data_IF_634801815010
#
_entry.id   IF_634801815010
#
_cell.length_a   1.000
_cell.length_b   1.000
_cell.length_c   1.000
_cell.angle_alpha   90.00
_cell.angle_beta   90.00
_cell.angle_gamma   90.00
#
_symmetry.space_group_name_H-M   'P 1'
#
loop_
_entity.id
_entity.type
_entity.pdbx_description
1 polymer ?
#
# COMPACT_ATOMS: atom_id res chain seq x y z
N UNK A 1 -28.68 3.21 9.76
CA UNK A 1 -28.47 4.65 9.91
C UNK A 1 -28.60 5.19 8.49
N UNK A 2 -29.17 6.84 8.83
CA UNK A 2 -28.45 7.55 7.62
C UNK A 2 -27.40 8.05 7.74
N UNK A 3 -26.28 8.69 6.87
CA UNK A 3 -25.59 9.27 7.07
C UNK A 3 -25.55 10.88 6.48
N UNK A 4 -25.25 11.47 7.84
CA UNK A 4 -25.20 12.92 7.34
C UNK A 4 -24.14 13.19 7.28
N UNK A 5 -23.43 14.39 6.64
CA UNK A 5 -22.27 15.02 5.79
C UNK A 5 -22.00 16.67 6.95
N UNK A 6 -21.67 16.47 8.33
CA UNK A 6 -21.52 17.81 9.03
C UNK A 6 -20.52 19.07 9.16
N UNK A 7 -20.65 19.85 8.38
CA UNK A 7 -19.46 21.14 8.65
C UNK A 7 -19.06 22.16 9.73
N UNK A 8 -18.24 21.98 10.20
CA UNK A 8 -17.45 22.00 11.27
C UNK A 8 -16.56 23.33 11.28
N UNK A 9 -16.51 24.60 11.86
CA UNK A 9 -15.29 25.71 12.20
C UNK A 9 -14.90 25.00 13.53
N UNK A 10 -13.78 24.65 13.11
CA UNK A 10 -12.24 24.87 14.68
C UNK A 10 -11.66 25.42 14.34
N UNK A 11 -10.85 26.37 14.35
CA UNK A 11 -9.80 27.36 14.70
C UNK A 11 -9.48 27.78 13.37
N UNK A 12 -10.87 28.88 13.30
CA UNK A 12 -10.75 29.39 11.78
C UNK A 12 -10.58 28.23 10.50
N UNK A 13 -10.53 27.22 10.53
CA UNK A 13 -10.13 26.12 9.64
C UNK A 13 -11.85 25.39 9.27
N UNK A 14 -12.51 24.95 8.15
CA UNK A 14 -14.05 24.45 7.93
C UNK A 14 -13.15 22.63 7.88
N UNK A 15 -13.77 22.16 8.72
CA UNK A 15 -13.55 20.74 8.16
C UNK A 15 -14.84 20.23 8.34
N UNK A 16 -15.28 18.76 7.61
CA UNK A 16 -16.68 18.06 7.12
C UNK A 16 -16.15 16.96 7.69
N UNK A 17 -17.40 16.56 8.33
CA UNK A 17 -17.08 15.12 9.13
C UNK A 17 -18.64 14.40 8.73
N UNK A 18 -18.65 12.84 8.35
CA UNK A 18 -19.35 12.34 8.14
C UNK A 18 -19.92 11.74 9.42
N UNK A 19 -21.28 11.78 9.88
CA UNK A 19 -21.55 10.99 10.97
C UNK A 19 -23.05 10.59 10.72
N UNK A 20 -23.03 9.56 11.04
CA UNK A 20 -24.60 8.29 10.83
C UNK A 20 -25.27 8.58 12.44
N UNK A 21 -26.14 9.32 11.73
CA UNK A 21 -27.56 9.35 13.12
C UNK A 21 -28.75 9.12 12.43
N UNK A 22 -29.46 8.70 13.28
CA UNK A 22 -31.31 8.56 13.11
C UNK A 22 -31.77 9.82 12.65
N UNK A 23 -31.46 11.24 13.20
CA UNK A 23 -32.07 12.23 12.88
C UNK A 23 -31.20 13.00 12.71
N UNK A 24 -31.18 14.41 11.50
CA UNK A 24 -30.08 15.29 11.26
C UNK A 24 -30.60 16.41 12.84
N UNK A 25 -31.34 16.30 13.68
CA UNK A 25 -30.55 16.91 14.97
C UNK A 25 -29.51 16.22 15.91
N UNK A 26 -29.96 14.80 15.81
CA UNK A 26 -28.44 13.90 16.82
C UNK A 26 -27.37 14.44 15.75
N UNK A 27 -27.01 14.35 14.33
CA UNK A 27 -25.97 14.85 13.83
C UNK A 27 -25.57 15.66 14.38
N UNK A 28 -26.42 17.28 13.84
CA UNK A 28 -25.90 18.38 14.55
C UNK A 28 -25.46 18.32 16.41
N UNK A 29 -25.93 17.52 16.77
CA UNK A 29 -25.64 17.39 18.42
C UNK A 29 -24.43 17.05 18.43
N UNK A 30 -24.38 15.55 17.60
CA UNK A 30 -22.68 15.45 17.51
C UNK A 30 -21.47 15.71 16.82
N UNK A 31 -22.07 16.36 15.76
CA UNK A 31 -21.28 17.62 15.09
C UNK A 31 -20.74 18.93 16.11
N UNK A 32 -21.16 19.13 17.03
CA UNK A 32 -21.09 20.53 17.81
C UNK A 32 -20.00 20.06 18.69
N UNK A 33 -19.44 18.61 18.86
CA UNK A 33 -18.34 18.32 19.70
C UNK A 33 -17.07 18.64 18.87
N UNK A 34 -17.00 18.65 17.41
CA UNK A 34 -15.81 19.02 17.08
C UNK A 34 -15.71 20.53 16.56
N UNK A 35 -16.58 21.62 16.95
CA UNK A 35 -16.60 23.08 16.89
C UNK A 35 -17.88 23.63 16.75
N UNK A 36 -18.29 24.76 15.77
CA UNK A 36 -19.34 25.23 15.55
C UNK A 36 -20.11 24.91 14.50
N UNK A 37 -21.02 24.13 14.89
CA UNK A 37 -21.56 23.70 13.28
C UNK A 37 -22.47 24.71 12.59
N UNK A 38 -21.60 24.65 10.93
CA UNK A 38 -22.45 25.21 9.70
C UNK A 38 -23.31 24.91 9.39
N UNK A 39 -23.49 23.69 9.06
CA UNK A 39 -23.99 22.98 7.96
C UNK A 39 -24.34 21.36 8.49
N UNK A 40 -25.60 21.05 8.16
CA UNK A 40 -25.68 19.28 8.08
C UNK A 40 -26.56 18.75 7.00
N UNK A 41 -26.05 18.04 5.90
CA UNK A 41 -26.58 17.83 4.85
C UNK A 41 -26.93 16.28 4.94
N UNK A 42 -28.10 15.79 4.50
CA UNK A 42 -27.72 14.54 4.06
C UNK A 42 -26.74 13.84 3.29
N UNK A 43 -26.05 12.96 3.83
CA UNK A 43 -25.26 12.33 3.04
C UNK A 43 -25.80 11.20 2.16
N UNK A 44 -25.29 11.13 0.86
CA UNK A 44 -25.27 10.04 0.19
C UNK A 44 -25.20 8.44 0.34
N UNK A 45 -26.08 7.71 0.49
CA UNK A 45 -26.57 6.09 0.68
C UNK A 45 -25.29 5.75 1.12
N UNK A 46 -24.30 5.20 2.21
CA UNK A 46 -23.18 4.65 2.11
C UNK A 46 -23.02 3.45 1.08
N UNK A 47 -22.65 3.75 0.26
CA UNK A 47 -22.44 2.36 -0.17
C UNK A 47 -20.99 1.79 -0.33
N UNK A 48 -21.47 0.84 0.39
CA UNK A 48 -20.65 -0.24 0.44
C UNK A 48 -19.03 -0.25 0.83
N UNK A 49 -18.83 0.45 1.50
CA UNK A 49 -18.01 1.82 2.62
C UNK A 49 -16.82 0.31 2.84
N UNK A 50 -15.39 0.36 2.03
CA UNK A 50 -14.28 0.00 2.97
C UNK A 50 -14.15 -0.17 3.90
N UNK A 51 -14.28 -1.17 4.55
CA UNK A 51 -14.10 -1.12 6.59
C UNK A 51 -12.99 -0.19 7.06
N UNK A 52 -12.22 -0.52 8.43
CA UNK A 52 -11.87 0.58 9.49
C UNK A 52 -10.05 0.25 8.36
N UNK A 53 -9.58 2.11 8.32
CA UNK A 53 -8.66 1.92 8.01
C UNK A 53 -7.55 1.72 9.10
N UNK A 54 -6.65 0.82 8.42
CA UNK A 54 -4.90 0.38 9.41
C UNK A 54 -4.85 1.81 11.04
N UNK A 55 -5.11 2.87 10.30
CA UNK A 55 -4.50 4.15 11.57
C UNK A 55 -5.83 4.07 12.47
N UNK A 56 -7.21 3.78 11.84
CA UNK A 56 -8.47 4.32 12.87
C UNK A 56 -8.74 2.82 13.46
N UNK A 57 -8.33 1.55 12.99
CA UNK A 57 -8.25 0.46 13.76
C UNK A 57 -7.40 -0.11 14.75
N UNK A 58 -5.78 0.69 14.65
CA UNK A 58 -5.00 1.00 15.69
C UNK A 58 -5.89 1.67 16.70
N UNK A 59 -6.48 2.55 16.52
CA UNK A 59 -6.85 3.77 17.69
C UNK A 59 -7.90 3.10 18.13
N UNK A 60 -8.96 2.36 17.61
CA UNK A 60 -9.97 1.49 18.02
C UNK A 60 -9.26 0.74 19.16
N UNK A 61 -8.52 -0.40 18.50
CA UNK A 61 -7.98 -1.82 20.14
C UNK A 61 -7.32 -0.74 21.01
N UNK A 62 -6.32 -0.09 20.62
CA UNK A 62 -5.88 0.52 21.45
C UNK A 62 -6.40 1.01 23.02
N UNK A 63 -7.66 2.23 22.53
CA UNK A 63 -8.69 2.75 23.10
C UNK A 63 -9.22 2.07 24.04
N UNK A 64 -10.13 0.73 23.32
CA UNK A 64 -10.57 -0.39 23.76
C UNK A 64 -9.71 -1.13 24.67
N UNK A 65 -8.48 -1.22 24.41
CA UNK A 65 -7.75 -1.94 25.28
C UNK A 65 -7.61 -1.33 26.69
N UNK A 66 -7.37 -0.29 26.64
CA UNK A 66 -6.96 0.66 27.76
C UNK A 66 -8.42 0.90 28.38
N UNK A 67 -9.18 1.29 27.97
CA UNK A 67 -10.79 1.33 28.85
C UNK A 67 -11.11 0.64 29.53
N UNK A 68 -10.60 -1.16 29.12
CA UNK A 68 -10.95 -2.52 29.98
C UNK A 68 -10.09 -3.37 30.15
N UNK A 69 -8.69 -2.43 30.66
CA UNK A 69 -7.51 -2.65 31.12
C UNK A 69 -7.83 -1.85 32.58
N UNK A 70 -8.38 -0.75 32.53
CA UNK A 70 -8.86 0.16 33.32
C UNK A 70 -10.60 -0.29 34.08
N UNK A 71 -11.07 -1.96 33.90
CA UNK A 71 -12.25 -2.59 34.56
C UNK A 71 -13.26 -1.58 33.96
N UNK A 72 -13.35 -0.78 32.98
CA UNK A 72 -14.82 -0.45 32.35
C UNK A 72 -15.45 -1.48 31.50
N UNK A 73 -16.77 -1.19 31.69
CA UNK A 73 -17.75 -2.65 31.16
C UNK A 73 -17.30 -2.60 29.90
N UNK A 74 -17.44 -3.61 29.03
CA UNK A 74 -17.56 -3.99 27.70
C UNK A 74 -18.54 -3.09 27.28
N UNK A 75 -19.59 -2.94 27.80
CA UNK A 75 -20.76 -2.23 26.57
C UNK A 75 -20.63 -0.81 26.93
N UNK A 76 -20.30 -0.30 27.98
CA UNK A 76 -19.76 1.11 28.83
C UNK A 76 -18.38 1.84 27.70
N UNK A 77 -17.37 1.02 27.96
CA UNK A 77 -16.04 1.20 26.85
C UNK A 77 -16.48 1.16 25.11
N UNK A 78 -17.28 0.37 24.92
CA UNK A 78 -17.96 0.86 23.15
C UNK A 78 -19.33 1.73 23.13
N UNK A 79 -19.76 1.75 23.84
CA UNK A 79 -20.37 3.74 23.73
C UNK A 79 -19.93 4.50 24.04
N UNK A 80 -18.72 4.50 24.80
CA UNK A 80 -17.68 5.79 24.76
C UNK A 80 -16.90 5.87 23.43
N UNK A 81 -16.51 4.96 23.11
CA UNK A 81 -16.14 4.90 21.57
C UNK A 81 -16.90 5.44 20.17
N UNK A 82 -18.13 4.52 21.09
CA UNK A 82 -19.11 5.70 19.63
C UNK A 82 -19.15 6.61 20.23
N UNK A 83 -19.93 7.19 21.23
CA UNK A 83 -19.99 8.90 20.98
C UNK A 83 -18.56 9.76 21.18
N UNK A 84 -17.18 9.04 21.55
CA UNK A 84 -16.34 10.21 21.50
C UNK A 84 -15.70 10.23 20.29
N UNK A 85 -15.77 9.53 19.15
CA UNK A 85 -15.29 9.29 17.80
C UNK A 85 -16.55 9.91 17.19
N UNK A 86 -16.00 9.90 15.59
CA UNK A 86 -16.73 10.37 14.03
C UNK A 86 -16.49 8.60 13.18
N UNK A 87 -17.61 8.59 12.38
CA UNK A 87 -16.87 8.33 11.14
C UNK A 87 -16.99 6.36 11.22
N UNK A 88 -16.08 5.86 10.55
CA UNK A 88 -16.44 4.88 10.48
C UNK A 88 -15.67 3.97 12.00
N UNK A 89 -15.04 4.73 12.83
CA UNK A 89 -14.61 4.26 14.44
C UNK A 89 -16.02 4.02 14.92
N UNK A 90 -16.78 5.10 14.90
CA UNK A 90 -18.11 5.20 15.70
C UNK A 90 -19.13 4.44 15.36
N UNK A 91 -18.82 3.94 14.13
CA UNK A 91 -19.70 2.77 13.73
C UNK A 91 -19.73 1.53 13.64
N UNK A 92 -18.00 1.13 13.85
CA UNK A 92 -17.54 -0.26 14.37
C UNK A 92 -18.34 -0.41 15.52
N UNK A 93 -17.49 0.46 16.32
CA UNK A 93 -17.90 0.72 17.86
C UNK A 93 -19.70 0.56 18.47
N UNK A 94 -20.71 1.07 17.52
CA UNK A 94 -22.08 1.10 17.50
C UNK A 94 -22.37 -0.48 16.45
N UNK A 95 -22.11 -0.59 15.93
CA UNK A 95 -22.18 -2.43 15.70
C UNK A 95 -21.54 -3.46 16.49
N UNK A 96 -20.51 -3.47 16.66
CA UNK A 96 -20.15 -4.10 18.46
C UNK A 96 -20.82 -3.67 19.86
N UNK A 97 -21.36 -2.59 20.14
CA UNK A 97 -22.31 -2.70 21.00
C UNK A 97 -23.14 -3.64 20.61
N UNK A 98 -24.22 -3.57 19.69
CA UNK A 98 -25.32 -4.01 19.20
C UNK A 98 -25.21 -5.33 19.32
N UNK A 99 -24.22 -5.91 18.73
CA UNK A 99 -23.62 -7.39 19.11
C UNK A 99 -23.67 -8.05 20.74
N UNK A 100 -23.05 -7.09 21.24
CA UNK A 100 -22.36 -7.24 22.78
C UNK A 100 -23.85 -7.30 23.52
N UNK A 101 -24.69 -5.99 23.30
CA UNK A 101 -26.22 -6.05 24.06
C UNK A 101 -26.73 -7.33 23.85
N UNK A 102 -27.07 -7.95 22.93
CA UNK A 102 -27.79 -9.09 22.45
C UNK A 102 -27.13 -10.48 22.84
N UNK A 103 -25.84 -9.86 23.81
CA UNK A 103 -25.46 -11.07 24.01
C UNK A 103 -24.23 -12.12 24.15
N UNK A 104 -23.78 -11.47 22.61
CA UNK A 104 -22.48 -11.94 22.02
C UNK A 104 -21.01 -11.70 22.58
N UNK A 105 -20.56 -12.21 22.89
CA UNK A 105 -18.81 -11.98 23.37
C UNK A 105 -17.82 -10.79 22.71
N UNK A 106 -17.26 -10.20 23.13
CA UNK A 106 -16.75 -8.72 22.62
C UNK A 106 -15.70 -9.84 21.87
N UNK A 107 -14.92 -10.78 21.78
CA UNK A 107 -13.62 -11.19 21.01
C UNK A 107 -14.49 -12.15 19.22
N UNK A 108 -15.69 -13.32 19.80
CA UNK A 108 -16.13 -13.43 18.50
C UNK A 108 -17.23 -12.63 18.10
N UNK A 109 -17.74 -11.41 18.80
CA UNK A 109 -18.42 -10.26 17.81
C UNK A 109 -17.41 -9.43 16.46
N UNK A 110 -16.10 -9.42 17.66
CA UNK A 110 -14.85 -8.63 16.50
C UNK A 110 -14.74 -9.93 15.83
N UNK A 111 -14.08 -11.08 15.94
CA UNK A 111 -13.72 -12.10 14.53
C UNK A 111 -14.83 -11.96 13.71
N UNK A 112 -16.16 -11.93 13.46
CA UNK A 112 -16.79 -12.44 12.92
C UNK A 112 -16.90 -11.20 12.06
N UNK A 113 -16.66 -9.74 12.47
CA UNK A 113 -16.35 -8.40 11.48
C UNK A 113 -15.18 -8.37 10.94
N UNK A 114 -15.48 -9.41 9.47
CA UNK A 114 -14.21 -9.61 8.75
C UNK A 114 -14.40 -8.01 7.85
N UNK A 115 -14.91 -7.08 7.85
CA UNK A 115 -15.25 -5.74 7.22
C UNK A 115 -14.13 -4.73 7.72
N UNK A 116 -14.21 -4.68 9.31
CA UNK A 116 -13.74 -3.77 10.14
C UNK A 116 -12.26 -4.40 10.65
N UNK A 117 -12.37 -5.82 11.14
CA UNK A 117 -11.39 -6.12 11.35
C UNK A 117 -10.94 -7.27 11.00
N UNK A 118 -9.62 -7.39 9.68
CA UNK A 118 -9.07 -8.53 9.60
C UNK A 118 -9.16 -9.91 10.04
N UNK A 119 -9.19 -10.74 9.90
CA UNK A 119 -9.42 -12.25 10.38
C UNK A 119 -7.86 -12.32 11.42
N UNK A 120 -6.48 -11.96 10.70
CA UNK A 120 -5.34 -12.38 11.98
C UNK A 120 -5.77 -11.09 13.26
N UNK A 121 -6.79 -9.99 13.28
CA UNK A 121 -6.77 -9.26 14.48
C UNK A 121 -7.67 -9.83 15.24
N UNK A 122 -9.09 -10.47 14.63
CA UNK A 122 -10.37 -11.58 15.32
C UNK A 122 -9.19 -12.49 15.67
N UNK A 123 -8.38 -13.03 15.26
CA UNK A 123 -8.21 -14.75 15.60
C UNK A 123 -7.28 -14.23 16.97
N UNK A 124 -6.19 -13.43 16.91
CA UNK A 124 -4.97 -13.08 17.85
C UNK A 124 -6.25 -12.43 19.07
N UNK A 125 -7.31 -11.47 18.78
CA UNK A 125 -8.29 -11.63 20.36
C UNK A 125 -8.88 -12.45 20.87
N UNK A 126 -9.12 -13.34 20.11
CA UNK A 126 -10.05 -14.63 20.18
C UNK A 126 -9.50 -15.57 21.09
N UNK A 127 -8.19 -15.71 20.34
CA UNK A 127 -6.93 -16.43 21.44
C UNK A 127 -6.56 -15.92 22.78
N UNK A 128 -6.41 -14.99 22.74
CA UNK A 128 -6.17 -14.27 24.31
C UNK A 128 -7.07 -14.12 25.04
N UNK A 129 -8.33 -13.76 24.23
CA UNK A 129 -9.47 -14.05 25.36
C UNK A 129 -9.38 -15.51 26.20
N UNK A 130 -8.99 -16.19 25.30
CA UNK A 130 -9.04 -18.25 26.27
C UNK A 130 -8.15 -17.97 27.65
N UNK A 131 -7.44 -17.38 27.91
CA UNK A 131 -6.09 -16.17 28.75
C UNK A 131 -6.95 -15.59 30.11
N UNK A 132 -8.11 -15.31 29.59
CA UNK A 132 -9.15 -14.66 30.56
C UNK A 132 -8.00 -12.87 30.62
N UNK A 133 -7.51 -12.78 29.37
CA UNK A 133 -7.05 -11.20 29.66
C UNK A 133 -7.40 -10.55 27.74
N UNK A 134 -8.54 -10.32 27.55
CA UNK A 134 -9.46 -9.50 26.64
C UNK A 134 -8.50 -7.98 26.63
N UNK A 135 -8.17 -7.25 27.46
CA UNK A 135 -7.48 -6.29 27.72
C UNK A 135 -5.99 -5.71 26.83
N UNK A 136 -5.69 -7.28 26.95
CA UNK A 136 -4.54 -7.27 26.13
C UNK A 136 -4.19 -7.92 24.96
N UNK A 137 -5.18 -8.96 24.79
CA UNK A 137 -5.03 -9.42 23.55
C UNK A 137 -5.55 -8.38 22.40
N UNK A 138 -6.55 -7.21 23.14
CA UNK A 138 -6.71 -6.02 21.66
C UNK A 138 -5.71 -5.20 21.96
N UNK A 139 -4.73 -5.38 23.16
CA UNK A 139 -2.98 -4.77 23.00
C UNK A 139 -2.43 -5.80 22.05
N UNK A 140 -1.94 -6.70 21.93
CA UNK A 140 -1.23 -7.17 21.12
C UNK A 140 -1.67 -7.73 19.51
N UNK A 141 -3.02 -7.29 19.50
CA UNK A 141 -3.76 -6.85 17.96
C UNK A 141 -3.68 -5.65 17.64
N UNK A 142 -3.29 -4.76 18.12
CA UNK A 142 -2.93 -3.37 18.00
C UNK A 142 -1.29 -3.06 17.28
N UNK A 143 -0.64 -3.99 18.48
CA UNK A 143 1.13 -3.98 17.99
C UNK A 143 1.05 -4.94 16.64
N UNK A 144 0.47 -5.88 16.46
CA UNK A 144 0.56 -6.95 15.44
C UNK A 144 -0.12 -5.35 13.91
N UNK A 145 -1.19 -5.00 14.31
CA UNK A 145 -1.60 -4.12 12.93
C UNK A 145 -0.47 -3.33 12.96
N UNK A 146 0.16 -2.21 13.99
CA UNK A 146 1.11 -1.51 13.74
C UNK A 146 2.25 -1.81 13.22
N UNK A 147 3.13 -3.23 13.51
CA UNK A 147 4.59 -3.73 12.62
C UNK A 147 3.64 -4.09 11.53
N UNK A 148 3.30 -4.63 11.39
CA UNK A 148 2.48 -5.06 9.76
C UNK A 148 2.64 -3.74 8.56
N UNK A 149 1.80 -3.06 9.45
CA UNK A 149 1.86 -1.71 9.02
C UNK A 149 3.39 -0.91 8.51
N UNK A 150 3.94 -1.22 9.53
CA UNK A 150 5.60 -0.82 9.32
C UNK A 150 6.32 -1.83 8.40
N UNK A 151 5.97 -2.42 8.71
CA UNK A 151 6.83 -3.68 7.73
C UNK A 151 6.76 -3.35 5.88
N UNK A 152 5.15 -2.99 5.78
CA UNK A 152 4.29 -2.36 4.56
C UNK A 152 5.20 -1.40 3.93
N UNK A 153 5.45 -0.26 5.17
CA UNK A 153 5.45 0.94 4.68
C UNK A 153 7.41 1.49 4.61
N UNK A 154 7.94 0.82 4.79
CA UNK A 154 9.53 0.45 4.90
C UNK A 154 9.80 0.07 3.69
N UNK A 155 9.10 -0.49 2.61
CA UNK A 155 8.95 -1.25 1.78
C UNK A 155 8.52 -0.11 0.58
N UNK A 156 8.11 1.15 0.69
CA UNK A 156 7.30 1.73 -0.40
C UNK A 156 8.44 3.15 -0.38
N UNK A 157 9.37 3.27 0.68
CA UNK A 157 10.39 4.42 0.91
C UNK A 157 11.40 4.78 -0.75
N UNK A 158 11.58 5.54 -1.42
CA UNK A 158 12.36 5.88 -2.17
C UNK A 158 11.50 5.36 -3.38
N UNK A 159 10.51 4.72 -3.93
CA UNK A 159 10.45 4.27 -5.59
C UNK A 159 9.72 5.01 -5.61
N UNK A 160 8.51 5.78 -5.06
CA UNK A 160 7.84 6.79 -5.27
C UNK A 160 8.20 8.02 -5.95
N UNK A 161 9.75 8.19 -5.79
CA UNK A 161 10.07 9.34 -6.08
C UNK A 161 10.75 9.57 -7.38
N UNK A 162 11.80 8.37 -7.10
CA UNK A 162 11.93 7.73 -8.56
C UNK A 162 11.12 7.56 -9.97
N UNK A 163 9.90 7.07 -9.25
CA UNK A 163 8.83 6.50 -10.19
C UNK A 163 8.09 8.41 -10.93
N UNK A 164 8.42 9.38 -9.86
CA UNK A 164 8.03 10.48 -10.34
C UNK A 164 8.92 11.42 -11.26
N UNK A 165 10.00 11.13 -11.15
CA UNK A 165 11.62 11.71 -11.60
C UNK A 165 11.43 11.10 -12.60
N UNK A 166 10.99 10.19 -12.87
CA UNK A 166 11.08 9.41 -14.15
C UNK A 166 10.01 9.90 -15.76
N UNK A 167 8.70 9.81 -14.81
CA UNK A 167 7.52 10.72 -15.33
C UNK A 167 7.93 12.25 -15.77
N UNK A 168 8.04 12.50 -14.77
CA UNK A 168 8.79 13.91 -15.23
C UNK A 168 9.08 14.23 -16.38
N UNK A 169 10.76 13.29 -16.61
CA UNK A 169 11.79 13.59 -17.01
C UNK A 169 11.46 12.84 -18.76
N UNK A 170 10.41 11.80 -18.68
CA UNK A 170 9.60 11.52 -19.46
C UNK A 170 8.69 12.55 -20.51
N UNK A 171 7.99 13.20 -19.17
CA UNK A 171 6.88 14.05 -19.91
C UNK A 171 8.29 15.65 -20.43
N UNK A 172 9.12 16.02 -20.12
CA UNK A 172 9.92 16.92 -20.40
C UNK A 172 10.26 16.52 -21.71
N UNK A 173 10.82 15.60 -22.01
CA UNK A 173 11.53 14.66 -23.70
C UNK A 173 10.36 15.22 -24.74
N UNK A 174 8.85 14.52 -24.40
CA UNK A 174 8.08 14.52 -25.33
C UNK A 174 7.54 15.76 -25.28
N UNK A 175 7.18 16.46 -24.64
CA UNK A 175 6.93 18.00 -24.70
C UNK A 175 8.05 18.72 -25.31
N UNK A 176 8.97 18.24 -25.04
CA UNK A 176 10.35 19.11 -25.57
C UNK A 176 10.42 18.82 -27.04
N UNK A 177 10.29 17.76 -27.83
CA UNK A 177 10.05 17.04 -28.91
C UNK A 177 9.22 17.58 -30.08
N UNK A 178 7.40 17.14 -29.10
CA UNK A 178 6.25 17.70 -29.81
C UNK A 178 5.87 19.14 -30.01
N UNK A 179 6.26 19.91 -28.74
CA UNK A 179 5.48 21.37 -28.81
C UNK A 179 6.76 22.20 -28.93
N UNK A 180 7.88 22.19 -28.17
CA UNK A 180 8.99 23.25 -28.36
C UNK A 180 9.58 22.74 -29.49
N UNK A 181 10.19 22.01 -30.05
CA UNK A 181 10.92 21.93 -30.90
C UNK A 181 10.36 22.33 -32.39
N UNK A 182 8.72 21.94 -32.89
CA UNK A 182 8.18 22.42 -33.95
C UNK A 182 7.85 24.13 -33.54
N UNK A 183 7.87 24.40 -32.56
CA UNK A 183 7.16 25.97 -32.44
C UNK A 183 8.78 26.83 -32.48
N UNK A 184 9.76 26.48 -32.00
CA UNK A 184 10.55 27.40 -32.37
C UNK A 184 11.36 27.03 -34.43
N UNK A 185 10.92 25.81 -34.63
CA UNK A 185 11.44 25.56 -36.21
C UNK A 185 10.43 26.55 -36.95
N UNK A 186 9.21 26.71 -36.32
CA UNK A 186 8.53 27.76 -37.43
C UNK A 186 8.47 29.18 -36.96
N UNK A 187 9.25 30.19 -36.24
CA UNK A 187 9.99 30.86 -36.33
C UNK A 187 10.80 31.05 -37.27
N UNK A 188 10.00 32.33 -38.32
CA UNK A 188 11.39 32.92 -39.39
C UNK A 188 12.43 33.62 -39.81
N UNK A 189 12.51 33.24 -38.66
CA UNK A 189 14.48 33.84 -38.02
C UNK A 189 15.39 32.40 -38.31
N UNK A 190 14.45 31.62 -38.48
CA UNK A 190 15.40 30.19 -38.70
C UNK A 190 15.40 29.64 -40.24
N UNK A 191 14.23 29.82 -40.82
CA UNK A 191 13.74 29.79 -41.95
C UNK A 191 15.28 29.57 -43.10
N UNK A 192 15.52 30.64 -43.04
CA UNK A 192 16.62 31.58 -43.51
C UNK A 192 18.00 30.78 -43.42
N UNK A 193 18.42 30.58 -41.95
CA UNK A 193 19.30 29.51 -41.81
C UNK A 193 19.39 27.94 -41.96
N UNK A 194 17.91 27.41 -42.20
CA UNK A 194 17.47 25.90 -42.30
C UNK A 194 18.31 25.50 -43.54
N UNK A 195 18.63 26.43 -44.31
CA UNK A 195 19.02 25.88 -45.79
C UNK A 195 20.75 25.48 -45.60
N UNK A 196 21.75 26.19 -44.39
CA UNK A 196 23.04 26.05 -44.53
C UNK A 196 23.28 24.98 -43.14
N UNK A 197 22.23 24.22 -42.80
CA UNK A 197 22.38 23.28 -41.57
C UNK A 197 22.06 22.24 -41.96
N UNK A 198 22.60 21.43 -41.35
CA UNK A 198 22.36 19.71 -41.65
C UNK A 198 21.46 19.16 -40.68
N UNK A 199 20.28 19.80 -40.20
CA UNK A 199 19.25 19.74 -39.08
C UNK A 199 18.94 18.11 -39.19
N UNK A 200 19.18 17.49 -40.07
CA UNK A 200 18.63 15.71 -40.04
C UNK A 200 18.96 15.26 -38.99
N UNK A 201 19.99 15.09 -38.21
CA UNK A 201 20.73 14.35 -37.22
C UNK A 201 19.69 15.10 -36.26
N UNK A 202 18.80 15.92 -36.04
CA UNK A 202 19.06 16.51 -34.46
C UNK A 202 17.33 15.50 -34.76
N UNK A 203 16.15 16.24 -35.81
CA UNK A 203 15.02 15.88 -36.47
C UNK A 203 14.75 14.52 -36.17
N UNK A 204 15.91 13.37 -36.69
CA UNK A 204 16.13 12.30 -36.54
C UNK A 204 16.49 11.39 -35.24
N UNK A 205 17.15 12.24 -33.98
CA UNK A 205 17.22 12.23 -32.86
C UNK A 205 16.34 12.22 -31.59
N UNK A 206 15.18 13.32 -32.10
CA UNK A 206 14.53 13.72 -31.47
C UNK A 206 12.86 12.70 -31.68
N UNK A 207 12.98 12.15 -33.13
CA UNK A 207 11.71 11.65 -33.62
C UNK A 207 12.31 9.90 -32.76
N UNK A 208 13.41 9.43 -33.09
CA UNK A 208 13.89 8.02 -32.31
C UNK A 208 13.65 7.96 -31.02
N UNK A 209 14.38 9.38 -30.29
CA UNK A 209 14.55 9.49 -28.85
C UNK A 209 12.85 9.75 -28.29
N UNK A 210 12.00 10.28 -28.99
CA UNK A 210 10.48 10.54 -28.59
C UNK A 210 9.45 9.11 -28.78
N UNK A 211 9.99 8.06 -29.49
CA UNK A 211 9.16 6.97 -29.63
C UNK A 211 9.64 6.15 -28.92
N UNK A 212 11.14 6.06 -29.17
CA UNK A 212 11.84 4.81 -27.50
C UNK A 212 11.18 5.14 -26.29
N UNK A 213 11.13 6.67 -25.81
CA UNK A 213 10.59 7.12 -24.65
C UNK A 213 9.34 6.91 -24.36
N UNK A 214 8.73 6.67 -25.46
CA UNK A 214 7.05 6.43 -25.57
C UNK A 214 6.89 5.44 -25.60
N UNK A 215 7.85 4.43 -26.28
CA UNK A 215 7.44 2.87 -25.86
C UNK A 215 8.55 2.86 -24.45
N UNK A 216 9.12 3.01 -23.80
CA UNK A 216 9.55 2.47 -22.28
C UNK A 216 8.05 3.45 -21.20
N UNK A 217 7.16 4.22 -21.38
CA UNK A 217 6.54 4.72 -20.91
C UNK A 217 5.11 3.86 -20.77
N UNK A 218 4.69 3.56 -22.24
CA UNK A 218 3.71 2.34 -22.28
C UNK A 218 4.33 1.06 -21.47
N UNK A 219 5.27 0.50 -21.74
CA UNK A 219 5.58 -0.67 -21.23
C UNK A 219 5.46 -0.59 -20.06
N UNK A 220 6.28 0.34 -19.38
CA UNK A 220 5.94 0.91 -17.54
C UNK A 220 4.55 0.78 -17.41
N UNK A 221 3.74 1.78 -17.60
CA UNK A 221 2.58 1.92 -17.34
C UNK A 221 1.95 0.67 -17.48
N UNK A 222 1.84 -0.30 -18.59
CA UNK A 222 1.31 -0.89 -18.67
C UNK A 222 1.68 -2.15 -17.68
N UNK A 223 2.96 -2.42 -16.74
CA UNK A 223 3.48 -2.79 -15.86
C UNK A 223 3.26 -2.46 -14.49
N UNK A 224 2.87 -1.21 -14.38
CA UNK A 224 2.12 -1.02 -12.83
C UNK A 224 0.31 -0.98 -12.96
N UNK A 225 0.10 -1.13 -14.33
CA UNK A 225 -1.42 -0.81 -14.54
C UNK A 225 -1.52 -2.72 -14.40
N UNK A 226 -0.46 -3.86 -15.01
CA UNK A 226 -0.87 -4.98 -14.71
C UNK A 226 -0.84 -5.65 -12.89
N UNK A 227 0.51 -4.56 -12.44
CA UNK A 227 0.51 -5.17 -10.86
C UNK A 227 -0.64 -4.52 -9.91
N UNK A 228 -1.46 -3.44 -10.26
CA UNK A 228 -1.96 -2.86 -9.24
C UNK A 228 -3.44 -3.28 -9.73
N UNK A 229 -4.39 -2.80 -10.75
CA UNK A 229 -5.37 -2.84 -11.05
C UNK A 229 -5.85 -4.52 -12.36
N UNK A 230 -4.74 -4.85 -13.20
CA UNK A 230 -4.58 -5.91 -14.00
C UNK A 230 -4.76 -7.38 -13.07
N UNK A 231 -4.11 -7.21 -12.35
CA UNK A 231 -4.06 -8.24 -10.82
C UNK A 231 -5.12 -8.27 -10.75
N UNK A 232 -6.26 -7.48 -10.36
CA UNK A 232 -7.56 -7.41 -10.15
C UNK A 232 -8.81 -8.14 -10.57
N UNK A 233 -8.77 -7.29 -12.24
CA UNK A 233 -9.35 -7.42 -13.07
C UNK A 233 -9.04 -8.98 -14.00
N UNK A 234 -8.00 -9.70 -14.19
CA UNK A 234 -7.18 -10.74 -15.07
C UNK A 234 -6.11 -11.05 -13.85
N UNK A 235 -6.41 -11.94 -13.08
CA UNK A 235 -5.40 -11.84 -12.02
C UNK A 235 -4.42 -13.02 -12.66
N UNK A 236 -4.94 -14.24 -13.54
CA UNK A 236 -4.15 -15.43 -13.85
C UNK A 236 -3.55 -15.01 -15.27
N UNK A 237 -3.84 -13.25 -15.87
CA UNK A 237 -2.78 -13.10 -17.27
C UNK A 237 -1.81 -12.43 -16.89
N UNK A 238 -2.49 -11.59 -15.89
CA UNK A 238 -1.34 -10.55 -14.91
C UNK A 238 0.02 -11.75 -14.18
N UNK A 239 -0.78 -12.33 -13.46
CA UNK A 239 0.68 -13.45 -13.80
C UNK A 239 1.79 -14.06 -14.55
N UNK A 240 0.81 -14.34 -15.24
CA UNK A 240 1.58 -14.94 -16.37
C UNK A 240 2.52 -13.87 -17.14
N UNK A 241 2.05 -12.77 -17.38
CA UNK A 241 3.30 -11.58 -17.70
C UNK A 241 3.97 -10.85 -16.25
N UNK A 242 3.97 -11.03 -15.10
CA UNK A 242 4.56 -10.55 -14.22
C UNK A 242 5.62 -11.74 -14.20
N UNK A 243 5.62 -12.78 -14.31
CA UNK A 243 6.33 -14.40 -14.36
C UNK A 243 7.66 -14.22 -15.61
N UNK A 244 6.88 -13.60 -16.24
CA UNK A 244 7.90 -13.44 -17.46
C UNK A 244 8.89 -12.11 -17.55
N UNK A 245 8.92 -10.96 -16.73
CA UNK A 245 9.60 -9.96 -16.60
C UNK A 245 10.43 -10.12 -14.95
N UNK A 246 11.97 -10.73 -15.55
CA UNK A 246 12.47 -11.54 -14.12
C UNK A 246 12.38 -10.83 -13.11
N UNK A 247 13.16 -9.52 -13.28
CA UNK A 247 13.14 -8.61 -12.35
C UNK A 247 11.77 -8.07 -11.72
N UNK A 248 10.84 -8.00 -12.24
CA UNK A 248 9.40 -7.88 -12.35
C UNK A 248 8.68 -8.89 -10.68
N UNK A 249 8.83 -9.87 -11.37
CA UNK A 249 8.19 -11.36 -10.70
C UNK A 249 8.81 -11.15 -9.18
N UNK A 250 10.62 -11.05 -9.23
CA UNK A 250 11.39 -11.13 -8.05
C UNK A 250 10.56 -9.95 -7.24
N UNK A 251 10.24 -8.92 -7.36
CA UNK A 251 9.96 -7.91 -6.67
C UNK A 251 8.88 -7.77 -5.38
N UNK A 252 7.46 -8.78 -6.57
CA UNK A 252 6.33 -8.02 -6.03
C UNK A 252 5.96 -9.81 -5.54
N UNK A 253 6.45 -10.61 -6.14
CA UNK A 253 6.66 -12.15 -5.22
C UNK A 253 7.53 -12.17 -3.50
N UNK A 254 8.28 -11.42 -3.45
CA UNK A 254 9.58 -11.20 -2.43
C UNK A 254 8.69 -10.39 -1.73
N UNK A 255 7.90 -9.25 -2.07
CA UNK A 255 7.53 -8.36 -1.01
C UNK A 255 5.88 -9.14 -0.08
N UNK A 256 5.07 -9.98 -0.73
CA UNK A 256 4.16 -10.60 -0.15
C UNK A 256 4.80 -11.96 1.01
N UNK A 257 5.75 -12.47 0.29
CA UNK A 257 6.54 -13.61 1.16
C UNK A 257 7.09 -13.25 2.66
N UNK A 258 7.87 -12.01 2.53
CA UNK A 258 8.01 -11.40 3.90
C UNK A 258 7.26 -11.19 4.82
N UNK A 259 5.99 -10.39 4.14
CA UNK A 259 4.94 -10.25 5.46
C UNK A 259 4.24 -10.91 5.76
N UNK A 260 3.94 -12.00 5.02
CA UNK A 260 3.20 -13.27 5.46
C UNK A 260 4.17 -13.78 6.33
N UNK A 261 5.17 -14.17 6.54
CA UNK A 261 6.33 -14.53 7.31
C UNK A 261 6.38 -14.06 8.55
N UNK A 262 6.50 -12.76 8.54
CA UNK A 262 6.20 -11.96 9.80
C UNK A 262 4.68 -11.64 10.72
N UNK A 263 3.86 -12.11 9.80
CA UNK A 263 2.53 -12.27 9.98
C UNK A 263 2.22 -12.90 10.90
N UNK A 264 3.10 -14.54 10.16
CA UNK A 264 3.35 -15.77 10.54
C UNK A 264 4.19 -15.66 12.50
N UNK A 265 5.30 -14.97 12.40
CA UNK A 265 6.01 -14.85 13.25
C UNK A 265 5.00 -13.80 14.60
N UNK A 266 4.39 -13.14 13.97
CA UNK A 266 3.44 -11.94 14.76
C UNK A 266 2.57 -13.04 15.84
N UNK A 267 1.69 -13.63 14.73
CA UNK A 267 0.68 -14.54 15.10
C UNK A 267 1.30 -15.48 16.20
N UNK A 268 2.62 -16.89 15.83
CA UNK A 268 3.22 -17.12 16.46
C UNK A 268 3.74 -16.36 18.21
N UNK A 269 4.13 -15.22 17.92
CA UNK A 269 4.30 -14.12 19.52
C UNK A 269 3.06 -14.13 20.06
N UNK A 270 1.77 -13.90 19.04
CA UNK A 270 0.26 -13.57 19.98
C UNK A 270 -0.30 -14.67 20.67
N UNK A 271 0.46 -16.05 21.30
CA UNK A 271 -0.58 -16.94 21.49
C UNK A 271 -1.27 -17.82 20.35
N UNK A 272 -1.94 -17.27 19.05
CA UNK A 272 -2.28 -18.33 18.01
C UNK A 272 -1.22 -19.39 17.75
N UNK A 273 -2.39 -20.64 17.99
CA UNK A 273 -1.14 -22.35 17.28
C UNK A 273 -0.64 -22.04 15.96
N UNK A 274 0.30 -22.78 15.60
CA UNK A 274 0.77 -22.91 14.39
C UNK A 274 -0.08 -22.89 13.37
N UNK A 275 -1.41 -24.21 13.34
CA UNK A 275 -2.52 -24.45 12.53
C UNK A 275 -3.06 -23.17 12.16
N UNK A 276 -3.77 -22.79 13.23
CA UNK A 276 -4.79 -21.61 13.22
C UNK A 276 -3.54 -20.66 12.49
N UNK A 277 -2.63 -20.39 12.71
CA UNK A 277 -1.69 -18.88 12.38
C UNK A 277 -1.60 -19.24 10.26
N UNK A 278 -1.63 -20.99 10.31
CA UNK A 278 -1.20 -20.73 8.86
C UNK A 278 -2.35 -20.77 7.97
N UNK A 279 -3.38 -20.83 9.01
CA UNK A 279 -4.63 -21.33 8.03
C UNK A 279 -5.34 -19.88 7.78
N UNK A 280 -5.29 -18.83 9.25
CA UNK A 280 -5.71 -17.49 8.43
C UNK A 280 -4.84 -16.95 8.02
N UNK A 281 -3.33 -17.30 7.36
CA UNK A 281 -2.34 -16.61 6.65
C UNK A 281 -2.95 -17.04 5.32
N UNK A 282 -3.27 -18.42 4.96
CA UNK A 282 -3.43 -18.79 3.98
C UNK A 282 -4.69 -18.72 3.04
N UNK A 283 -6.07 -18.17 3.73
CA UNK A 283 -6.76 -17.46 3.76
C UNK A 283 -6.27 -15.82 3.13
N UNK A 284 -5.84 -15.31 3.70
CA UNK A 284 -5.27 -14.03 3.59
C UNK A 284 -4.78 -14.06 2.30
N UNK A 285 -3.57 -15.25 1.91
CA UNK A 285 -2.42 -14.90 1.13
C UNK A 285 -3.21 -15.05 -0.01
N UNK A 286 -2.46 -13.91 -1.13
CA UNK A 286 -2.49 -13.69 -2.53
C UNK A 286 -1.81 -15.29 -3.10
N UNK A 287 -2.51 -16.02 -4.00
CA UNK A 287 -2.15 -17.00 -5.12
C UNK A 287 -0.63 -16.78 -5.16
N UNK A 288 0.38 -17.66 -5.10
CA UNK A 288 1.43 -17.88 -5.40
C UNK A 288 2.41 -18.80 -4.83
N UNK A 289 3.73 -18.53 -4.62
CA UNK A 289 4.77 -20.03 -3.93
C UNK A 289 4.26 -20.42 -2.48
N UNK A 290 4.23 -18.73 -1.71
CA UNK A 290 4.61 -19.03 -0.57
C UNK A 290 2.71 -19.77 0.48
N UNK A 291 2.00 -19.22 -0.76
CA UNK A 291 0.16 -19.78 -0.65
C UNK A 291 0.35 -21.59 -0.82
N UNK A 292 1.25 -21.97 -1.86
CA UNK A 292 0.81 -22.95 -2.24
C UNK A 292 1.55 -24.10 -0.92
N UNK A 293 2.99 -23.54 -0.73
CA UNK A 293 4.13 -24.01 0.78
C UNK A 293 2.58 -24.19 2.01
N UNK A 294 2.63 -22.84 1.89
CA UNK A 294 1.41 -22.50 3.28
C UNK A 294 0.23 -23.82 3.24
N UNK A 295 -0.22 -23.95 2.10
CA UNK A 295 -1.19 -25.34 1.91
C UNK A 295 -0.75 -26.55 1.82
N UNK A 296 0.62 -26.73 1.88
CA UNK A 296 1.05 -28.04 1.86
C UNK A 296 1.91 -28.06 3.85
N UNK A 297 2.11 -26.84 4.20
CA UNK A 297 2.50 -27.10 5.69
C UNK A 297 1.03 -27.35 6.35
N UNK A 298 -0.03 -26.97 5.89
CA UNK A 298 -1.43 -27.41 6.48
C UNK A 298 -1.65 -28.92 6.54
N UNK A 299 -1.54 -29.43 5.16
CA UNK A 299 -1.68 -30.68 5.41
C UNK A 299 -0.60 -31.71 5.55
N UNK A 300 1.11 -30.81 6.23
CA UNK A 300 1.53 -32.01 6.70
C UNK A 300 1.09 -31.65 8.26
N UNK A 301 0.56 -31.06 8.53
CA UNK A 301 -0.05 -30.85 9.90
C UNK A 301 -1.37 -32.33 9.91
N UNK A 302 -1.97 -31.96 8.93
CA UNK A 302 -3.36 -33.18 8.90
C UNK A 302 -2.88 -34.48 8.83
N UNK A 303 -1.37 -34.71 8.35
CA UNK A 303 -0.75 -36.09 8.70
C UNK A 303 0.10 -36.37 9.51
N UNK A 304 -0.18 -35.19 10.62
CA UNK A 304 0.96 -35.78 12.25
C UNK A 304 2.40 -35.08 11.30
N UNK A 305 2.63 -34.98 10.59
CA UNK A 305 4.14 -33.99 10.13
C UNK A 305 4.50 -32.88 10.60
N UNK A 306 5.92 -32.63 10.72
CA UNK A 306 6.21 -31.64 11.04
C UNK A 306 6.02 -30.24 10.09
N UNK A 307 5.05 -29.44 10.37
CA UNK A 307 4.43 -28.29 9.49
C UNK A 307 5.39 -27.83 8.39
N UNK A 308 6.37 -27.14 8.80
CA UNK A 308 8.01 -26.98 8.10
C UNK A 308 8.02 -27.59 6.99
N UNK A 309 7.68 -28.93 7.17
CA UNK A 309 8.30 -29.90 5.92
C UNK A 309 7.70 -29.23 4.60
N UNK A 310 6.23 -28.38 5.09
CA UNK A 310 5.86 -27.99 3.49
C UNK A 310 6.37 -26.43 2.84
N UNK A 311 7.16 -26.16 3.83
CA UNK A 311 7.65 -24.71 3.15
C UNK A 311 8.71 -25.16 2.44
N UNK A 312 8.79 -25.47 1.81
CA UNK A 312 9.70 -25.62 -0.18
C UNK A 312 10.45 -24.61 -0.33
N UNK A 313 9.98 -23.37 -0.05
CA UNK A 313 10.49 -22.10 -0.69
C UNK A 313 11.68 -21.73 0.04
N UNK A 314 11.68 -21.83 1.50
CA UNK A 314 12.28 -21.38 2.52
C UNK A 314 13.77 -22.09 2.23
N UNK A 315 14.70 -21.77 2.43
CA UNK A 315 16.09 -22.35 2.57
C UNK A 315 16.38 -23.65 3.23
N UNK A 316 17.15 -24.73 2.89
CA UNK A 316 17.05 -26.31 3.85
C UNK A 316 17.37 -25.93 5.29
N UNK A 317 18.54 -25.14 5.44
CA UNK A 317 19.18 -24.31 6.93
C UNK A 317 17.72 -23.57 7.75
N UNK A 318 16.49 -22.51 7.07
CA UNK A 318 15.45 -22.13 7.50
C UNK A 318 14.53 -23.01 8.00
N UNK A 319 14.46 -24.08 6.81
CA UNK A 319 13.27 -25.23 6.94
C UNK A 319 13.61 -26.15 8.29
N UNK A 320 15.08 -26.53 8.44
CA UNK A 320 15.28 -27.35 9.69
C UNK A 320 15.32 -26.33 10.95
N UNK A 321 15.66 -25.02 11.00
CA UNK A 321 15.44 -24.30 12.16
C UNK A 321 14.18 -24.35 12.61
N UNK A 322 13.38 -24.38 11.83
CA UNK A 322 11.55 -24.34 12.13
C UNK A 322 11.37 -25.34 12.59
N UNK A 323 11.87 -26.58 12.05
CA UNK A 323 11.36 -28.15 12.13
C UNK A 323 12.03 -28.47 13.84
N UNK A 324 13.27 -27.65 13.88
CA UNK A 324 13.89 -27.90 15.43
C UNK A 324 13.79 -26.98 16.87
N UNK A 325 12.94 -25.78 16.38
CA UNK A 325 12.46 -25.34 17.44
C UNK A 325 11.40 -25.67 18.25
N UNK A 326 12.15 -25.69 19.90
CA UNK A 326 11.38 -26.65 20.64
C UNK A 326 10.30 -26.04 21.41
N UNK A 327 9.84 -24.64 21.05
CA UNK A 327 8.95 -24.13 21.82
C UNK A 327 8.35 -23.01 20.19
N UNK A 328 7.02 -22.40 20.93
CA UNK A 328 6.79 -21.31 19.74
C UNK A 328 7.26 -19.73 20.04
N UNK A 329 7.71 -19.86 21.10
CA UNK A 329 8.88 -18.37 21.05
C UNK A 329 10.28 -18.58 20.30
N UNK A 330 10.69 -19.59 19.78
CA UNK A 330 11.47 -20.13 18.69
C UNK A 330 11.11 -19.89 17.51
N UNK A 331 9.69 -20.84 17.15
CA UNK A 331 9.08 -20.74 15.89
C UNK A 331 9.10 -19.12 15.97
N UNK A 332 8.58 -17.79 16.40
CA UNK A 332 8.19 -16.71 16.08
C UNK A 332 9.71 -16.19 15.65
N UNK A 333 10.79 -16.18 16.51
CA UNK A 333 12.13 -15.85 16.50
C UNK A 333 12.49 -16.39 14.92
N UNK A 334 12.47 -17.46 14.99
CA UNK A 334 12.87 -17.76 13.62
C UNK A 334 12.15 -17.30 11.93
N UNK A 335 11.02 -17.28 12.37
CA UNK A 335 10.16 -16.49 11.20
C UNK A 335 10.16 -15.36 11.34
N UNK A 336 10.56 -14.48 12.49
CA UNK A 336 11.10 -13.31 12.45
C UNK A 336 12.13 -12.87 11.51
N UNK A 337 13.50 -13.90 12.17
CA UNK A 337 14.63 -13.73 11.02
C UNK A 337 14.86 -13.89 9.83
N UNK A 338 13.71 -15.20 9.51
CA UNK A 338 13.63 -15.37 8.31
C UNK A 338 13.08 -14.72 7.08
N UNK A 339 12.34 -13.62 7.92
CA UNK A 339 10.98 -12.83 7.69
C UNK A 339 12.00 -11.42 7.28
N UNK A 340 13.06 -11.18 7.82
CA UNK A 340 14.03 -9.80 8.00
C UNK A 340 15.33 -10.42 6.80
N UNK A 341 15.14 -11.29 6.83
CA UNK A 341 16.02 -12.00 5.61
C UNK A 341 15.86 -11.71 4.19
N UNK A 342 15.12 -11.89 4.31
CA UNK A 342 13.73 -11.85 3.12
C UNK A 342 13.40 -10.30 2.57
N UNK A 343 12.46 -9.57 3.71
CA UNK A 343 12.84 -8.17 3.41
C UNK A 343 14.48 -7.43 3.27
N UNK A 344 14.92 -7.71 3.66
CA UNK A 344 16.36 -7.47 3.24
C UNK A 344 17.42 -7.58 1.91
N UNK A 345 16.94 -9.24 1.33
CA UNK A 345 17.03 -9.68 0.08
C UNK A 345 15.82 -8.66 -0.76
N UNK A 346 14.94 -7.93 -0.62
CA UNK A 346 13.66 -7.61 -1.38
C UNK A 346 14.44 -6.24 -1.18
N UNK A 347 15.05 -5.30 -0.73
CA UNK A 347 15.28 -4.09 0.04
C UNK A 347 16.44 -3.72 -0.66
N UNK A 348 17.58 -4.93 -1.31
CA UNK A 348 18.93 -4.74 -2.07
C UNK A 348 18.66 -4.38 -3.12
N UNK A 349 17.50 -5.67 -3.34
CA UNK A 349 16.75 -5.14 -5.21
C UNK A 349 15.82 -4.08 -5.44
N UNK A 350 15.35 -3.57 -4.57
CA UNK A 350 14.40 -2.10 -4.51
C UNK A 350 15.83 -1.23 -4.96
N UNK A 351 16.81 -1.30 -4.03
CA UNK A 351 17.51 -0.18 -4.14
C UNK A 351 18.37 0.02 -5.42
N UNK A 352 18.35 -1.09 -6.18
CA UNK A 352 19.30 -1.05 -7.90
C UNK A 352 18.03 -0.55 -8.33
N UNK A 353 16.96 -1.20 -8.59
CA UNK A 353 15.55 -0.11 -9.11
C UNK A 353 15.46 1.41 -9.38
N UNK A 354 15.37 2.26 -7.79
CA UNK A 354 15.40 3.10 -7.97
C UNK A 354 16.73 4.33 -8.41
N UNK A 355 17.69 4.09 -8.38
CA UNK A 355 19.04 4.45 -9.04
C UNK A 355 18.84 4.48 -10.65
N UNK A 356 18.28 3.14 -11.11
CA UNK A 356 18.61 2.75 -12.42
C UNK A 356 17.21 3.49 -13.38
N UNK A 357 15.70 3.91 -12.86
CA UNK A 357 15.19 4.62 -13.45
C UNK A 357 15.68 5.99 -13.34
N UNK A 358 16.22 6.62 -11.88
CA UNK A 358 16.94 7.97 -12.01
C UNK A 358 18.03 8.37 -12.98
N UNK A 359 18.57 7.18 -13.19
CA UNK A 359 19.69 7.32 -14.60
C UNK A 359 18.70 7.34 -16.31
N UNK A 360 18.04 6.80 -16.16
CA UNK A 360 16.96 6.72 -17.26
C UNK A 360 16.34 7.72 -17.42
N UNK A 361 15.96 8.88 -16.39
CA UNK A 361 15.53 9.87 -16.23
C UNK A 361 16.21 11.01 -16.61
N UNK A 362 17.90 11.10 -15.93
CA UNK A 362 18.63 11.73 -16.42
C UNK A 362 19.24 11.81 -17.71
N UNK A 363 19.12 10.77 -18.31
CA UNK A 363 19.62 10.22 -19.85
C UNK A 363 18.30 11.18 -20.56
N UNK A 364 17.50 10.64 -20.00
CA UNK A 364 15.97 11.41 -21.33
C UNK A 364 15.95 13.08 -21.07
N UNK A 365 16.20 13.28 -19.61
CA UNK A 365 16.41 14.75 -19.43
C UNK A 365 17.87 15.45 -20.03
N UNK A 366 18.98 14.55 -20.43
CA UNK A 366 19.99 15.53 -20.87
C UNK A 366 19.74 15.51 -22.64
N UNK A 367 19.33 14.44 -23.06
CA UNK A 367 19.01 13.61 -24.56
C UNK A 367 17.78 15.06 -25.22
N UNK A 368 17.00 15.57 -23.93
CA UNK A 368 15.90 16.57 -24.24
C UNK A 368 16.58 17.90 -24.34
N UNK A 369 17.55 18.52 -23.23
CA UNK A 369 18.75 19.47 -23.43
C UNK A 369 19.29 19.39 -25.00
N UNK A 370 20.28 18.04 -25.02
CA UNK A 370 20.43 18.28 -26.04
C UNK A 370 19.22 18.65 -27.92
N UNK A 371 18.34 18.08 -27.69
CA UNK A 371 17.65 18.25 -29.00
C UNK A 371 17.29 20.15 -28.54
N UNK A 372 16.85 20.29 -27.49
CA UNK A 372 16.39 21.93 -27.23
C UNK A 372 17.54 22.79 -27.25
N UNK A 373 18.76 22.25 -27.36
CA UNK A 373 19.89 23.38 -27.65
C UNK A 373 20.20 23.42 -29.39
N UNK A 374 19.96 22.24 -29.57
CA UNK A 374 20.35 22.31 -31.04
C UNK A 374 19.11 22.42 -32.40
N UNK A 375 18.22 22.65 -31.39
CA UNK A 375 16.93 22.92 -32.19
C UNK A 375 16.73 24.69 -32.00
N UNK A 376 17.30 25.41 -30.77
CA UNK A 376 17.34 27.00 -30.58
C UNK A 376 18.53 27.58 -30.77
N UNK A 377 19.62 27.20 -30.30
CA UNK A 377 21.00 27.54 -30.14
C UNK A 377 21.85 27.99 -31.72
N UNK A 378 22.01 26.76 -32.25
CA UNK A 378 22.77 26.04 -33.25
C UNK A 378 22.08 27.17 -34.36
N UNK A 379 20.80 27.38 -34.73
CA UNK A 379 20.31 28.04 -35.77
C UNK A 379 20.79 29.76 -35.92
N UNK A 380 20.65 30.33 -34.04
CA UNK A 380 20.69 31.63 -33.83
C UNK A 380 21.52 32.05 -33.57
N UNK A 381 23.20 31.05 -33.25
CA UNK A 381 24.45 31.47 -33.76
C UNK A 381 24.71 31.37 -35.21
N UNK A 382 24.33 30.93 -36.00
CA UNK A 382 24.54 30.85 -37.19
C UNK A 382 24.07 32.19 -38.19
N UNK A 383 22.90 32.32 -37.78
CA UNK A 383 21.89 34.13 -37.61
C UNK A 383 22.84 34.74 -37.33
N UNK A 384 23.69 35.04 -35.81
CA UNK A 384 24.38 36.36 -35.76
C UNK A 384 25.63 35.76 -36.30
N UNK A 385 26.51 34.93 -36.88
CA UNK A 385 28.18 34.73 -37.28
C UNK A 385 27.60 35.06 -38.88
N UNK A 386 26.69 35.27 -39.84
CA UNK A 386 26.11 35.46 -40.79
C UNK A 386 25.59 37.36 -40.71
N UNK A 387 25.43 37.42 -39.56
CA UNK A 387 24.97 39.09 -39.75
C UNK A 387 26.31 39.79 -39.26
N UNK A 388 27.49 39.11 -39.08
CA UNK A 388 28.94 39.31 -38.22
C UNK A 388 29.60 39.15 -39.27
N UNK A 389 29.30 38.55 -40.53
CA UNK A 389 30.32 38.52 -41.68
C UNK A 389 29.93 39.06 -42.57
N UNK A 390 28.84 39.61 -42.91
CA UNK A 390 28.08 40.86 -43.61
C UNK A 390 28.44 41.90 -42.86
#
# INVERSE_FOLDING_TARGET
MTAYTVTVRTQGKLKTFEINASSPMLAEKQGRRFGTVLKVSKGGRSIGGRGLSVSDRYIFLVRLSTMLASKVGTTEALRLLRDSFTGKISQAAAALLEKVELGMDLPNAIAEDHHDFPGAIGLIIKVGAQSGQTWRSLRDAAEFEHKISEVRRTSNKGMVAAILSFFVAGALLVVSNTYIGPEIQKMTLIDSAKESLNLGWINSLSWWSGILMGIVLVVFFSLIFLATVGRRVFPSFAERIILKVPFYREIVMSQDNYINLHRLSLLARSGVRMEDALRSTFESCRPGVLKDDIGHSLDALRRGQKWASGMTMLHPTDRAALMLAADREQIAVNLENIGDQYQSLYMQRLAVFAPTLQVIAAIAVSVSGIVLFGVSVLPMLQVSAGLMSN
#
